data_IF_794936502762
#
_entry.id   IF_794936502762
#
_cell.length_a   1.000
_cell.length_b   1.000
_cell.length_c   1.000
_cell.angle_alpha   90.00
_cell.angle_beta   90.00
_cell.angle_gamma   90.00
#
_symmetry.space_group_name_H-M   'P 1'
#
loop_
_entity.id
_entity.type
_entity.pdbx_description
1 polymer ?
#
# COMPACT_ATOMS: atom_id res chain seq x y z
N UNK A 1 23.73 -53.24 34.43
CA UNK A 1 23.57 -52.62 35.54
C UNK A 1 24.39 -51.43 34.85
N UNK A 2 23.33 -50.99 34.56
CA UNK A 2 22.93 -48.91 35.19
C UNK A 2 24.12 -48.62 34.24
N UNK A 3 23.85 -47.69 33.78
CA UNK A 3 22.64 -46.21 33.48
C UNK A 3 23.27 -45.27 32.64
N UNK A 4 21.96 -44.65 31.68
CA UNK A 4 21.78 -43.57 31.22
C UNK A 4 23.06 -42.06 31.23
N UNK A 5 23.14 -41.63 30.39
CA UNK A 5 23.70 -40.03 30.32
C UNK A 5 23.53 -39.32 29.14
N UNK A 6 22.14 -39.13 28.46
CA UNK A 6 22.10 -37.98 27.87
C UNK A 6 20.91 -37.05 28.59
N UNK A 7 21.40 -35.93 27.43
CA UNK A 7 20.56 -34.69 27.92
C UNK A 7 21.05 -33.45 28.79
N UNK A 8 21.65 -32.02 27.74
CA UNK A 8 21.31 -30.78 28.50
C UNK A 8 21.73 -29.83 27.16
N UNK A 9 21.06 -29.31 25.73
CA UNK A 9 21.39 -28.36 25.16
C UNK A 9 19.85 -28.67 24.48
N UNK A 10 18.47 -28.62 25.36
CA UNK A 10 17.75 -28.19 24.24
C UNK A 10 16.50 -27.82 25.48
N UNK A 11 16.80 -26.72 26.36
CA UNK A 11 16.10 -26.29 27.09
C UNK A 11 15.87 -24.83 27.39
N UNK A 12 15.55 -23.96 26.69
CA UNK A 12 15.27 -22.49 26.75
C UNK A 12 14.34 -21.58 26.36
N UNK A 13 13.66 -22.66 25.10
CA UNK A 13 12.35 -21.94 24.39
C UNK A 13 11.46 -22.40 24.70
N UNK A 14 10.93 -23.50 25.61
CA UNK A 14 9.70 -23.64 25.63
C UNK A 14 9.01 -23.55 27.14
N UNK A 15 9.38 -22.95 27.83
CA UNK A 15 8.81 -22.82 29.40
C UNK A 15 8.33 -21.04 29.94
N UNK A 16 7.82 -20.67 29.12
CA UNK A 16 6.62 -19.10 28.98
C UNK A 16 5.66 -19.40 28.24
N UNK A 17 5.51 -20.59 28.26
CA UNK A 17 3.49 -20.49 27.63
C UNK A 17 2.65 -21.22 28.72
N UNK A 18 2.44 -20.21 29.84
CA UNK A 18 1.99 -20.82 30.84
C UNK A 18 1.11 -19.26 30.73
N UNK A 19 -0.28 -18.91 30.06
CA UNK A 19 -1.30 -17.98 30.20
C UNK A 19 -2.32 -19.01 29.66
N UNK A 20 -3.40 -18.98 30.84
CA UNK A 20 -4.40 -20.35 30.50
C UNK A 20 -4.93 -20.37 29.05
N UNK A 21 -4.82 -21.20 28.25
CA UNK A 21 -4.93 -21.79 26.58
C UNK A 21 -6.30 -22.58 26.92
N UNK A 22 -7.29 -22.11 27.50
CA UNK A 22 -8.84 -23.36 27.29
C UNK A 22 -9.91 -22.73 26.13
N UNK A 23 -9.74 -23.41 25.10
CA UNK A 23 -10.28 -23.10 24.06
C UNK A 23 -9.59 -22.54 22.34
N UNK A 24 -9.35 -23.27 21.74
CA UNK A 24 -9.21 -23.24 20.14
C UNK A 24 -8.26 -22.45 19.55
N UNK A 25 -6.90 -21.78 19.83
CA UNK A 25 -6.49 -21.62 18.97
C UNK A 25 -5.37 -22.28 18.32
N UNK A 26 -5.48 -21.83 16.77
CA UNK A 26 -4.51 -22.21 15.83
C UNK A 26 -3.36 -22.02 16.05
N UNK A 27 -2.42 -23.44 15.91
CA UNK A 27 -1.04 -23.22 15.58
C UNK A 27 -0.20 -22.19 15.39
N UNK A 28 1.05 -21.70 15.61
CA UNK A 28 1.69 -21.04 14.92
C UNK A 28 1.67 -20.87 13.68
N UNK A 29 2.31 -22.09 12.40
CA UNK A 29 2.27 -22.18 11.29
C UNK A 29 0.88 -22.52 11.05
N UNK A 30 -0.37 -23.32 11.33
CA UNK A 30 -1.65 -23.09 10.77
C UNK A 30 -2.15 -21.56 10.14
N UNK A 31 -1.77 -20.38 11.69
CA UNK A 31 -1.78 -19.14 11.58
C UNK A 31 -1.60 -18.79 10.09
N UNK A 32 0.00 -19.05 10.15
CA UNK A 32 0.82 -18.29 9.00
C UNK A 32 0.03 -18.68 7.08
N UNK A 33 -0.26 -20.20 7.38
CA UNK A 33 -0.82 -20.77 6.27
C UNK A 33 -2.55 -19.90 6.03
N UNK A 34 -3.22 -20.25 7.23
CA UNK A 34 -4.76 -19.42 7.02
C UNK A 34 -4.37 -18.40 6.27
N UNK A 35 -3.33 -17.05 7.28
CA UNK A 35 -3.23 -15.78 6.19
C UNK A 35 -2.80 -15.71 5.01
N UNK A 36 -2.11 -16.21 4.67
CA UNK A 36 -1.59 -16.75 3.38
C UNK A 36 -2.30 -16.96 2.60
N UNK A 37 -3.69 -17.76 2.91
CA UNK A 37 -4.13 -18.28 1.92
C UNK A 37 -5.58 -17.60 1.86
N UNK A 38 -5.72 -16.33 2.65
CA UNK A 38 -6.77 -15.62 3.34
C UNK A 38 -6.55 -14.71 2.05
N UNK A 39 -4.96 -14.06 2.02
CA UNK A 39 -4.57 -12.58 1.22
C UNK A 39 -4.21 -13.36 -0.20
N UNK A 40 -4.04 -14.49 -0.87
CA UNK A 40 -4.33 -14.80 -1.59
C UNK A 40 -5.38 -14.95 -2.31
N UNK A 41 -6.60 -15.81 -1.43
CA UNK A 41 -7.92 -15.06 -1.80
C UNK A 41 -8.02 -14.16 -2.24
N UNK A 42 -7.92 -13.10 -1.07
CA UNK A 42 -8.65 -11.76 -1.61
C UNK A 42 -7.98 -11.25 -2.81
N UNK A 43 -6.22 -11.16 -3.14
CA UNK A 43 -5.94 -10.83 -4.35
C UNK A 43 -6.57 -11.13 -5.24
N UNK A 44 -6.36 -12.99 -5.28
CA UNK A 44 -7.52 -13.05 -6.72
C UNK A 44 -8.75 -12.65 -6.94
N UNK A 45 -9.73 -12.65 -5.70
CA UNK A 45 -10.84 -11.99 -5.95
C UNK A 45 -10.68 -10.48 -6.50
N UNK A 46 -9.48 -10.02 -6.08
CA UNK A 46 -9.90 -8.75 -6.29
C UNK A 46 -9.73 -8.53 -7.91
N UNK A 47 -8.60 -8.83 -8.41
CA UNK A 47 -8.37 -9.41 -9.84
C UNK A 47 -9.00 -9.88 -10.66
N UNK A 48 -10.06 -10.78 -10.05
CA UNK A 48 -11.08 -11.17 -10.83
C UNK A 48 -12.00 -10.47 -11.12
N UNK A 49 -12.55 -9.79 -10.38
CA UNK A 49 -13.48 -8.60 -10.26
C UNK A 49 -13.21 -7.75 -11.64
N UNK A 50 -11.98 -7.48 -12.24
CA UNK A 50 -11.78 -6.73 -13.15
C UNK A 50 -12.03 -7.12 -14.27
N UNK A 51 -12.27 -9.06 -14.40
CA UNK A 51 -12.29 -9.41 -15.42
C UNK A 51 -13.97 -9.88 -15.89
N UNK A 52 -14.63 -10.10 -15.17
CA UNK A 52 -16.16 -10.29 -14.76
C UNK A 52 -16.84 -9.88 -15.80
N UNK A 53 -16.65 -8.81 -16.21
CA UNK A 53 -17.31 -8.39 -17.74
C UNK A 53 -16.63 -8.39 -18.55
N UNK A 54 -16.39 -9.01 -19.57
CA UNK A 54 -15.66 -9.51 -20.83
C UNK A 54 -16.51 -8.30 -21.94
N UNK A 55 -15.78 -7.87 -22.39
CA UNK A 55 -15.63 -6.87 -23.41
C UNK A 55 -14.56 -6.37 -24.54
N UNK A 56 -15.06 -6.33 -25.67
CA UNK A 56 -14.00 -6.14 -26.85
C UNK A 56 -13.61 -4.93 -26.81
N UNK A 57 -14.00 -4.00 -25.81
CA UNK A 57 -13.51 -2.67 -26.24
C UNK A 57 -12.29 -1.88 -25.24
N UNK A 58 -11.68 -1.16 -25.82
CA UNK A 58 -10.23 -0.95 -24.47
C UNK A 58 -10.97 -0.76 -23.23
N UNK A 59 -9.79 -0.90 -22.46
CA UNK A 59 -10.07 -0.75 -20.95
C UNK A 59 -10.32 0.94 -19.97
N UNK A 60 -10.25 1.62 -21.16
CA UNK A 60 -10.19 3.03 -21.10
C UNK A 60 -11.71 3.85 -21.35
N UNK A 61 -12.14 2.59 -21.98
CA UNK A 61 -13.53 3.52 -23.10
C UNK A 61 -14.64 3.28 -21.52
N UNK A 62 -15.35 4.76 -21.75
CA UNK A 62 -16.38 4.51 -20.38
C UNK A 62 -17.16 3.77 -19.63
N UNK A 63 -17.82 2.61 -20.75
CA UNK A 63 -18.75 1.77 -20.42
C UNK A 63 -17.88 0.39 -19.39
N UNK A 64 -16.91 0.62 -19.92
CA UNK A 64 -15.37 -0.81 -19.26
C UNK A 64 -15.53 -0.18 -17.88
N UNK A 65 -14.88 1.00 -17.68
CA UNK A 65 -14.79 1.86 -17.18
C UNK A 65 -16.13 1.82 -15.76
N UNK A 66 -16.82 2.29 -16.01
CA UNK A 66 -18.39 1.76 -15.24
C UNK A 66 -18.23 0.15 -14.54
N UNK A 67 -18.48 -0.44 -15.16
CA UNK A 67 -18.78 -1.67 -14.55
C UNK A 67 -17.21 -2.25 -13.78
N UNK A 68 -16.26 -2.19 -14.32
CA UNK A 68 -14.97 -2.31 -13.61
C UNK A 68 -15.02 -1.71 -12.47
N UNK A 69 -15.21 -0.35 -12.30
CA UNK A 69 -15.51 0.24 -10.92
C UNK A 69 -16.56 -0.46 -10.08
N UNK A 70 -17.85 -0.36 -10.33
CA UNK A 70 -18.59 -1.85 -9.70
C UNK A 70 -18.30 -2.72 -9.27
N UNK A 71 -17.56 -3.42 -9.99
CA UNK A 71 -16.55 -4.73 -9.72
C UNK A 71 -16.06 -4.61 -8.47
N UNK A 72 -15.24 -3.80 -8.97
CA UNK A 72 -14.38 -3.40 -7.83
C UNK A 72 -14.47 -3.24 -5.90
N UNK A 73 -15.41 -1.73 -6.51
CA UNK A 73 -15.91 -1.11 -5.19
C UNK A 73 -16.53 -2.72 -4.44
N UNK A 74 -17.62 -3.47 -5.06
CA UNK A 74 -18.05 -4.42 -4.75
C UNK A 74 -16.79 -5.50 -3.90
N UNK A 75 -16.42 -5.28 -3.96
CA UNK A 75 -15.10 -6.56 -4.07
C UNK A 75 -14.46 -5.64 -2.60
N UNK A 76 -14.08 -4.73 -2.96
CA UNK A 76 -13.44 -3.94 -1.93
C UNK A 76 -14.31 -3.65 -0.68
N UNK A 77 -15.73 -3.90 -0.77
CA UNK A 77 -16.32 -3.23 0.21
C UNK A 77 -16.39 -4.40 0.97
N UNK A 78 -16.86 -5.69 0.34
CA UNK A 78 -16.71 -7.26 0.96
C UNK A 78 -15.23 -7.62 1.65
N UNK A 79 -14.31 -6.97 1.32
CA UNK A 79 -13.15 -7.20 1.54
C UNK A 79 -12.60 -7.25 3.26
N UNK A 80 -13.63 -6.36 4.05
CA UNK A 80 -13.76 -6.42 5.47
C UNK A 80 -13.99 -7.58 5.94
N UNK A 81 -14.87 -8.73 5.46
CA UNK A 81 -15.19 -9.51 5.97
C UNK A 81 -13.98 -10.82 5.90
N UNK A 82 -13.11 -10.77 5.06
CA UNK A 82 -12.16 -11.39 4.77
C UNK A 82 -11.41 -11.16 6.56
N UNK A 83 -11.18 -10.37 7.16
CA UNK A 83 -10.11 -9.41 7.90
C UNK A 83 -10.80 -10.58 9.14
N UNK A 84 -12.62 -10.16 8.94
CA UNK A 84 -13.33 -10.85 10.43
C UNK A 84 -13.31 -12.13 10.32
N UNK A 85 -13.83 -12.85 9.10
CA UNK A 85 -13.32 -14.43 9.21
C UNK A 85 -12.30 -15.07 9.31
N UNK A 86 -11.13 -14.46 9.10
CA UNK A 86 -9.62 -14.49 9.93
C UNK A 86 -9.46 -14.61 10.92
N UNK A 87 -10.43 -13.52 11.58
CA UNK A 87 -10.17 -13.51 13.36
C UNK A 87 -10.87 -14.44 14.05
N UNK A 88 -12.33 -14.69 13.78
CA UNK A 88 -13.07 -15.65 14.07
C UNK A 88 -12.11 -16.76 13.86
N UNK A 89 -11.92 -16.93 12.95
CA UNK A 89 -10.87 -18.31 12.96
C UNK A 89 -9.98 -18.85 13.34
N UNK A 90 -9.28 -17.77 13.43
CA UNK A 90 -7.92 -18.15 14.20
C UNK A 90 -7.65 -17.46 16.12
N UNK A 91 -9.12 -17.44 15.93
CA UNK A 91 -9.49 -17.13 17.75
C UNK A 91 -8.61 -15.71 18.47
N UNK A 92 -7.95 -15.10 17.39
CA UNK A 92 -7.03 -14.09 17.69
C UNK A 92 -8.13 -12.74 18.10
N UNK A 93 -7.69 -12.66 19.73
CA UNK A 93 -8.39 -11.72 20.29
C UNK A 93 -7.55 -10.08 21.08
N UNK A 94 -7.63 -9.53 19.14
CA UNK A 94 -7.02 -8.40 19.61
C UNK A 94 -8.28 -7.73 20.32
N UNK A 95 -7.54 -5.89 21.07
CA UNK A 95 -8.19 -5.13 22.33
C UNK A 95 -8.73 -4.47 20.41
N UNK A 96 -7.91 -3.98 19.84
CA UNK A 96 -8.59 -3.23 18.79
C UNK A 96 -10.03 -3.63 18.02
N UNK A 97 -10.93 -2.85 17.60
CA UNK A 97 -12.12 -2.82 16.75
C UNK A 97 -11.17 -3.11 15.74
N UNK A 98 -12.30 -4.06 14.66
CA UNK A 98 -11.82 -4.12 13.11
C UNK A 98 -11.49 -2.96 11.85
N UNK A 99 -11.94 -1.49 12.39
CA UNK A 99 -12.13 -0.91 11.84
C UNK A 99 -10.50 -0.20 12.09
N UNK A 100 -10.26 -0.15 13.60
CA UNK A 100 -9.25 0.09 14.30
C UNK A 100 -7.70 -0.49 13.52
N UNK A 101 -8.34 -1.59 13.42
CA UNK A 101 -7.08 -2.61 12.97
C UNK A 101 -6.45 -2.22 11.44
N UNK A 102 -8.18 -1.91 10.64
CA UNK A 102 -7.85 -1.42 9.37
C UNK A 102 -7.34 -0.22 9.09
N UNK A 103 -6.87 0.56 9.89
CA UNK A 103 -6.80 1.85 9.90
C UNK A 103 -7.43 3.34 9.97
N UNK A 104 -9.16 2.89 10.43
CA UNK A 104 -9.87 3.52 10.05
C UNK A 104 -10.43 4.03 11.66
N UNK A 105 -9.58 5.27 11.72
CA UNK A 105 -10.00 6.17 13.13
C UNK A 105 -9.44 7.07 12.84
N UNK A 106 -9.89 8.21 13.83
CA UNK A 106 -9.70 9.55 13.92
C UNK A 106 -8.72 9.85 14.78
N UNK A 107 -8.12 9.39 15.84
CA UNK A 107 -7.22 9.93 16.86
C UNK A 107 -5.24 9.39 15.83
N UNK A 108 -5.13 10.84 15.41
CA UNK A 108 -3.86 11.03 14.88
C UNK A 108 -4.17 11.31 13.28
N UNK A 109 -5.36 11.38 13.19
CA UNK A 109 -5.83 11.32 11.67
C UNK A 109 -5.19 12.50 10.50
N UNK A 110 -5.14 13.51 11.25
CA UNK A 110 -4.59 14.52 10.64
C UNK A 110 -3.42 14.67 10.08
N UNK A 111 -2.86 14.57 11.69
CA UNK A 111 -1.01 13.81 11.31
C UNK A 111 -1.02 12.67 10.30
N UNK A 112 -1.37 11.82 10.32
CA UNK A 112 -1.78 10.69 9.10
C UNK A 112 -1.82 11.02 7.62
N UNK A 113 -3.08 11.91 7.59
CA UNK A 113 -2.74 12.52 6.38
C UNK A 113 -1.62 13.30 5.64
N UNK A 114 -1.23 14.13 6.81
CA UNK A 114 -0.67 14.99 6.28
C UNK A 114 1.21 14.91 5.80
N UNK A 115 1.57 14.52 7.38
CA UNK A 115 3.16 13.79 7.55
C UNK A 115 3.23 13.10 6.29
N UNK A 116 2.81 11.74 6.18
CA UNK A 116 3.06 11.26 5.12
C UNK A 116 3.51 11.69 3.83
N UNK A 117 2.01 12.28 3.37
CA UNK A 117 2.20 13.05 2.15
C UNK A 117 3.07 14.15 1.79
N UNK A 118 3.23 14.82 2.74
CA UNK A 118 4.46 15.61 2.70
C UNK A 118 6.08 15.34 2.57
N UNK A 119 6.01 14.10 3.12
CA UNK A 119 7.40 12.94 2.93
C UNK A 119 7.27 12.84 1.69
N UNK A 120 6.65 12.35 0.67
CA UNK A 120 6.47 11.62 -0.39
C UNK A 120 6.42 12.63 -1.10
N UNK A 121 6.11 14.49 -1.15
CA UNK A 121 5.95 15.31 -1.78
C UNK A 121 7.12 15.64 -1.85
N UNK A 122 8.13 15.45 -0.12
CA UNK A 122 9.51 15.64 -0.47
C UNK A 122 10.42 14.79 -1.65
N UNK A 123 10.10 13.63 -1.42
CA UNK A 123 10.86 12.56 -2.59
C UNK A 123 10.40 13.31 -3.72
N UNK A 124 9.44 13.69 -4.07
CA UNK A 124 8.66 14.33 -5.43
C UNK A 124 9.48 15.67 -5.64
N UNK A 125 10.21 16.57 -4.68
CA UNK A 125 10.60 17.61 -4.69
C UNK A 125 10.95 18.33 -6.76
N UNK A 126 11.90 16.92 -7.48
CA UNK A 126 12.74 17.51 -8.46
C UNK A 126 11.35 17.63 -9.56
N UNK A 127 10.53 16.41 -9.30
CA UNK A 127 9.32 16.53 -10.65
C UNK A 127 8.42 17.96 -10.04
N UNK A 128 8.28 17.82 -8.80
CA UNK A 128 7.47 19.41 -8.41
C UNK A 128 8.16 20.60 -8.95
N UNK A 129 9.19 21.22 -8.95
CA UNK A 129 10.07 21.60 -9.83
C UNK A 129 10.48 21.69 -10.85
N UNK A 130 9.82 20.91 -11.33
CA UNK A 130 10.00 20.86 -12.97
C UNK A 130 8.72 20.80 -13.23
N UNK A 131 7.61 20.36 -12.52
CA UNK A 131 6.54 20.68 -13.23
C UNK A 131 6.06 22.71 -12.79
N UNK A 132 6.15 23.14 -11.96
CA UNK A 132 6.10 24.18 -11.36
C UNK A 132 6.93 25.27 -12.78
N UNK A 133 8.13 24.74 -12.73
CA UNK A 133 9.07 25.50 -14.11
C UNK A 133 8.51 25.42 -15.57
N UNK A 134 7.85 24.47 -16.25
CA UNK A 134 6.99 24.05 -17.06
C UNK A 134 5.64 24.47 -17.12
N UNK A 135 5.10 25.22 -16.13
CA UNK A 135 3.93 25.34 -15.67
C UNK A 135 4.02 26.79 -16.63
N UNK A 136 2.91 27.36 -17.30
CA UNK A 136 2.72 28.92 -17.90
C UNK A 136 2.14 29.78 -16.92
N UNK A 137 1.07 29.00 -16.14
CA UNK A 137 0.78 29.74 -14.98
C UNK A 137 1.79 29.94 -13.91
N UNK A 138 2.02 31.11 -13.34
CA UNK A 138 2.62 30.74 -11.95
C UNK A 138 2.35 30.24 -10.72
N UNK A 139 2.80 29.99 -9.97
CA UNK A 139 2.44 29.03 -8.54
C UNK A 139 1.72 29.18 -7.80
N UNK A 140 1.31 30.59 -7.67
CA UNK A 140 0.15 31.43 -7.17
C UNK A 140 -1.14 31.29 -7.94
N UNK A 141 -1.28 30.91 -9.65
CA UNK A 141 -2.36 30.70 -10.07
C UNK A 141 -2.53 29.11 -10.06
N UNK A 142 -1.49 28.38 -10.24
CA UNK A 142 -1.70 26.66 -9.33
C UNK A 142 -2.86 26.58 -7.90
N UNK A 143 -2.01 27.32 -7.01
CA UNK A 143 -2.55 27.50 -5.72
C UNK A 143 -3.90 27.86 -5.63
N UNK A 144 -4.55 29.51 -6.96
CA UNK A 144 -6.20 29.47 -6.80
C UNK A 144 -6.98 28.01 -7.17
N UNK A 145 -6.08 27.23 -8.40
CA UNK A 145 -6.50 26.53 -8.92
C UNK A 145 -7.09 25.40 -8.42
N UNK A 146 -6.09 24.79 -7.29
CA UNK A 146 -6.30 24.09 -6.13
C UNK A 146 -7.33 24.54 -5.49
N UNK A 147 -8.20 25.64 -5.11
CA UNK A 147 -8.99 26.08 -4.31
C UNK A 147 -10.29 26.52 -5.28
N UNK A 148 -10.41 26.28 -6.43
CA UNK A 148 -11.70 26.32 -7.37
C UNK A 148 -12.15 25.17 -7.60
N UNK A 149 -13.54 25.99 -7.06
CA UNK A 149 -14.38 24.14 -6.66
C UNK A 149 -15.19 24.00 -8.04
N UNK A 150 -14.88 24.85 -9.47
CA UNK A 150 -15.22 24.16 -10.79
C UNK A 150 -14.33 23.42 -11.05
N UNK A 151 -12.74 23.50 -11.13
CA UNK A 151 -12.04 22.83 -11.48
C UNK A 151 -12.16 21.05 -10.60
N UNK A 152 -12.41 21.03 -9.57
CA UNK A 152 -12.66 19.89 -9.14
C UNK A 152 -13.75 19.03 -9.40
N UNK A 153 -14.85 20.20 -9.50
CA UNK A 153 -16.23 19.21 -9.75
C UNK A 153 -15.99 19.01 -11.81
N UNK A 154 -15.11 19.15 -12.55
CA UNK A 154 -14.32 18.82 -13.75
C UNK A 154 -13.95 17.59 -13.38
N UNK A 155 -13.13 17.50 -12.72
CA UNK A 155 -11.79 16.37 -12.39
C UNK A 155 -13.22 15.26 -11.74
N UNK A 156 -13.71 15.69 -10.79
CA UNK A 156 -14.68 14.56 -10.16
C UNK A 156 -15.85 13.84 -11.32
N UNK A 157 -15.83 14.84 -13.02
CA UNK A 157 -16.81 14.68 -13.76
C UNK A 157 -16.05 13.66 -14.58
N UNK A 158 -14.52 13.83 -14.59
CA UNK A 158 -13.96 12.89 -15.94
C UNK A 158 -13.18 11.66 -14.95
N UNK A 159 -14.12 10.37 -15.46
CA UNK A 159 -14.45 8.57 -14.77
C UNK A 159 -12.74 8.70 -14.73
N UNK A 160 -11.97 8.63 -15.84
CA UNK A 160 -10.45 8.14 -15.86
C UNK A 160 -9.95 9.35 -14.84
N UNK A 161 -10.02 10.14 -14.83
CA UNK A 161 -9.34 10.87 -13.23
C UNK A 161 -9.68 10.49 -12.28
N UNK A 162 -11.24 10.63 -11.64
CA UNK A 162 -12.06 9.57 -10.28
C UNK A 162 -11.14 8.05 -10.35
N UNK A 163 -11.06 7.20 -11.23
CA UNK A 163 -10.42 6.07 -10.97
C UNK A 163 -8.65 6.23 -10.82
N UNK A 164 -8.15 7.33 -10.86
CA UNK A 164 -6.90 7.23 -10.89
C UNK A 164 -6.12 7.78 -9.79
N UNK A 165 -7.08 8.96 -9.45
CA UNK A 165 -7.09 9.51 -8.28
C UNK A 165 -7.81 9.73 -7.19
N UNK A 166 -8.58 8.42 -7.08
CA UNK A 166 -9.39 8.58 -5.41
C UNK A 166 -9.76 6.90 -5.32
N UNK A 167 -10.93 6.42 -6.84
CA UNK A 167 -11.22 4.78 -7.35
C UNK A 167 -9.72 3.83 -6.91
N UNK A 168 -9.28 3.72 -7.63
CA UNK A 168 -8.19 3.01 -7.34
C UNK A 168 -6.85 3.14 -6.20
N UNK A 169 -6.32 3.82 -6.15
CA UNK A 169 -5.61 4.38 -4.47
C UNK A 169 -6.69 3.71 -3.24
N UNK A 170 -7.76 4.65 -3.22
CA UNK A 170 -8.90 3.91 -2.08
C UNK A 170 -9.03 2.50 -2.19
N UNK A 171 -9.46 1.77 -2.92
CA UNK A 171 -9.68 0.07 -2.98
C UNK A 171 -8.38 -0.57 -3.29
N UNK A 172 -7.31 -0.32 -3.68
CA UNK A 172 -6.03 -1.03 -3.48
C UNK A 172 -5.56 -0.71 -2.06
N UNK A 173 -5.73 0.42 -1.17
CA UNK A 173 -4.58 0.30 -0.30
C UNK A 173 -5.73 -0.13 0.74
N UNK A 174 -7.11 -0.30 0.92
CA UNK A 174 -8.15 -0.67 1.40
C UNK A 174 -7.90 -2.39 1.43
N UNK A 175 -7.63 -2.60 0.50
CA UNK A 175 -7.74 -4.60 0.03
C UNK A 175 -6.22 -4.90 0.36
N UNK A 176 -5.27 -4.23 -0.07
CA UNK A 176 -3.33 -4.71 0.10
C UNK A 176 -3.40 -4.04 1.32
N UNK A 177 -3.53 -3.21 2.06
CA UNK A 177 -2.64 -2.36 3.22
C UNK A 177 -3.93 -3.21 4.05
N UNK A 178 -5.10 -1.87 4.94
CA UNK A 178 -5.87 -2.59 5.73
C UNK A 178 -6.45 -3.97 5.64
N UNK A 179 -6.59 -4.54 4.82
CA UNK A 179 -7.12 -5.94 5.10
C UNK A 179 -5.85 -6.87 5.46
N UNK A 180 -4.93 -7.14 3.82
CA UNK A 180 -4.24 -8.32 4.17
C UNK A 180 -2.97 -7.60 5.54
N UNK A 181 -2.69 -6.72 5.54
CA UNK A 181 -1.87 -6.59 6.63
C UNK A 181 -1.84 -7.22 8.11
N UNK A 182 -2.97 -6.90 8.56
CA UNK A 182 -3.51 -7.54 9.89
C UNK A 182 -3.57 -8.56 9.70
N UNK A 183 -3.42 -9.33 8.81
CA UNK A 183 -3.68 -10.76 8.78
C UNK A 183 -1.93 -11.37 8.40
N UNK A 184 -1.40 -11.14 7.69
CA UNK A 184 0.18 -11.55 7.97
C UNK A 184 1.12 -10.69 8.62
N UNK A 185 0.76 -9.60 9.55
CA UNK A 185 1.81 -9.26 10.69
C UNK A 185 1.88 -10.54 12.34
N UNK A 186 0.59 -10.83 12.43
CA UNK A 186 0.65 -11.66 13.37
C UNK A 186 1.56 -12.89 13.46
N UNK A 187 1.41 -12.96 12.19
CA UNK A 187 2.59 -14.75 11.81
C UNK A 187 3.81 -14.41 11.04
N UNK A 188 4.40 -13.10 10.06
CA UNK A 188 5.53 -13.20 9.82
C UNK A 188 6.22 -12.10 10.68
N UNK A 189 5.65 -11.18 11.62
CA UNK A 189 6.21 -9.99 12.08
C UNK A 189 5.99 -8.73 11.14
N UNK A 190 5.94 -7.56 11.87
CA UNK A 190 5.57 -6.48 11.18
C UNK A 190 6.76 -5.74 9.67
N UNK A 191 8.02 -6.32 10.12
CA UNK A 191 9.20 -6.21 9.02
C UNK A 191 8.87 -6.92 7.85
N UNK A 192 8.61 -8.40 8.06
CA UNK A 192 8.27 -8.97 6.97
C UNK A 192 7.29 -8.89 6.44
N UNK A 193 6.05 -8.46 6.69
CA UNK A 193 4.79 -8.45 6.01
C UNK A 193 5.23 -7.03 5.39
N UNK A 194 5.92 -6.14 6.19
CA UNK A 194 6.13 -5.34 4.85
C UNK A 194 7.12 -5.39 3.65
N UNK A 195 7.28 -6.32 3.73
CA UNK A 195 8.55 -6.78 2.05
C UNK A 195 7.77 -7.66 1.28
N UNK A 196 6.25 -8.75 2.24
CA UNK A 196 5.57 -9.67 1.83
C UNK A 196 4.73 -9.53 1.22
N UNK A 197 3.96 -8.16 1.91
CA UNK A 197 2.60 -8.18 1.04
C UNK A 197 2.66 -7.64 -0.05
N UNK A 198 3.39 -6.46 -0.04
CA UNK A 198 3.48 -6.01 -1.72
C UNK A 198 3.87 -7.24 -2.85
N UNK A 199 4.14 -8.14 -2.72
CA UNK A 199 4.28 -9.12 -3.80
C UNK A 199 3.05 -9.79 -4.59
N UNK A 200 1.92 -9.53 -2.95
CA UNK A 200 0.43 -10.14 -3.68
C UNK A 200 0.30 -8.91 -4.07
N UNK A 201 0.04 -7.98 -4.19
CA UNK A 201 0.27 -6.37 -4.80
C UNK A 201 0.31 -5.88 -6.24
N UNK A 202 2.02 -6.50 -6.39
CA UNK A 202 2.90 -6.57 -7.48
C UNK A 202 2.34 -7.77 -8.81
N UNK A 203 2.23 -9.14 -8.24
CA UNK A 203 2.02 -10.43 -8.99
C UNK A 203 0.37 -9.86 -8.87
N UNK A 204 -0.59 -9.06 -8.64
CA UNK A 204 -2.05 -8.53 -8.93
C UNK A 204 -1.91 -7.64 -10.35
N UNK A 205 -0.68 -6.86 -10.86
CA UNK A 205 -0.31 -5.72 -11.29
C UNK A 205 0.14 -6.31 -13.36
N UNK A 206 0.78 -7.81 -12.96
CA UNK A 206 0.71 -8.58 -13.83
C UNK A 206 -0.57 -9.16 -14.98
N UNK A 207 -1.22 -8.31 -14.40
CA UNK A 207 -2.99 -8.71 -15.45
C UNK A 207 -3.28 -7.21 -16.31
N UNK A 208 -1.97 -6.32 -16.44
CA UNK A 208 -2.14 -5.30 -17.18
C UNK A 208 -0.62 -5.98 -18.00
N UNK A 209 0.14 -6.83 -18.06
CA UNK A 209 0.95 -7.46 -19.22
C UNK A 209 0.18 -8.14 -20.54
N UNK A 210 -0.78 -9.22 -19.63
CA UNK A 210 -1.77 -9.42 -20.60
C UNK A 210 -3.05 -8.95 -21.15
N UNK A 211 -3.39 -7.43 -20.77
CA UNK A 211 -3.79 -6.54 -21.25
C UNK A 211 -2.73 -6.05 -22.83
N UNK A 212 -1.37 -5.88 -22.27
CA UNK A 212 -0.30 -5.28 -23.51
C UNK A 212 -0.43 -6.13 -24.49
N UNK A 213 -0.03 -7.75 -24.15
CA UNK A 213 -0.41 -8.92 -25.10
C UNK A 213 -1.36 -8.65 -25.89
N UNK A 214 -2.63 -9.06 -25.44
CA UNK A 214 -4.12 -8.82 -26.20
C UNK A 214 -4.38 -7.80 -27.15
N UNK A 215 -3.81 -6.84 -27.05
CA UNK A 215 -3.87 -5.25 -27.78
C UNK A 215 -2.82 -5.51 -28.38
N UNK A 216 -1.22 -6.40 -28.80
CA UNK A 216 -0.47 -5.84 -29.48
C UNK A 216 0.30 -4.96 -29.70
N UNK A 217 0.39 -4.03 -28.61
CA UNK A 217 1.18 -2.72 -28.71
C UNK A 217 2.42 -2.34 -28.25
N UNK A 218 3.39 -3.61 -28.31
CA UNK A 218 4.72 -3.56 -28.16
C UNK A 218 5.42 -4.99 -28.87
N UNK A 219 7.18 -4.95 -28.66
CA UNK A 219 7.76 -6.04 -29.39
C UNK A 219 7.73 -6.48 -27.66
N UNK A 220 7.55 -8.41 -27.95
CA UNK A 220 8.40 -9.17 -27.02
C UNK A 220 8.81 -8.45 -25.77
N UNK A 221 10.38 -7.70 -25.98
CA UNK A 221 11.42 -7.25 -25.01
C UNK A 221 10.82 -6.06 -24.71
N UNK A 222 9.74 -5.33 -25.17
CA UNK A 222 9.01 -3.94 -24.73
C UNK A 222 7.92 -4.38 -24.08
N UNK A 223 8.02 -5.60 -24.17
CA UNK A 223 6.49 -5.67 -22.75
C UNK A 223 7.16 -6.73 -22.06
N UNK A 224 8.61 -7.53 -21.61
CA UNK A 224 8.63 -7.58 -20.56
C UNK A 224 9.74 -6.88 -19.89
N UNK A 225 10.28 -6.05 -20.45
CA UNK A 225 11.02 -4.64 -19.94
C UNK A 225 9.84 -3.63 -18.84
N UNK A 226 9.05 -3.77 -19.68
CA UNK A 226 7.22 -3.06 -19.34
C UNK A 226 6.73 -3.66 -18.20
N UNK A 227 6.95 -4.97 -18.21
CA UNK A 227 6.39 -6.12 -17.30
C UNK A 227 7.23 -5.81 -15.68
N UNK A 228 8.66 -6.06 -15.82
CA UNK A 228 9.53 -6.17 -14.91
C UNK A 228 9.74 -4.72 -14.35
N UNK A 229 9.33 -3.69 -15.15
CA UNK A 229 9.47 -2.06 -14.45
C UNK A 229 8.70 -2.00 -13.56
N UNK A 230 7.42 -2.05 -14.04
CA UNK A 230 5.51 -2.39 -13.32
C UNK A 230 6.08 -3.05 -12.28
N UNK A 231 6.08 -4.35 -12.02
CA UNK A 231 6.70 -5.28 -10.96
C UNK A 231 7.80 -4.70 -10.36
N UNK A 232 8.19 -4.20 -10.01
CA UNK A 232 9.89 -3.79 -9.37
C UNK A 232 9.06 -2.53 -8.63
N UNK A 233 8.49 -1.26 -9.65
CA UNK A 233 8.29 -0.19 -9.15
C UNK A 233 7.16 -0.68 -7.90
N UNK A 234 6.11 -1.17 -8.40
CA UNK A 234 4.60 -1.55 -7.63
C UNK A 234 4.96 -2.00 -6.39
N UNK A 235 6.16 -2.96 -6.45
CA UNK A 235 6.52 -3.71 -4.85
C UNK A 235 7.38 -2.57 -4.21
N UNK A 236 7.65 -1.86 -4.99
CA UNK A 236 8.83 -0.79 -3.82
C UNK A 236 7.74 0.27 -3.00
N UNK A 237 6.99 0.71 -4.25
CA UNK A 237 5.80 1.68 -3.71
C UNK A 237 5.19 0.72 -2.69
N UNK A 238 4.88 -0.25 -3.09
CA UNK A 238 3.61 -1.07 -2.15
C UNK A 238 4.20 -1.75 -0.52
N UNK A 239 6.29 -1.51 -0.21
CA UNK A 239 6.55 -1.72 0.68
C UNK A 239 6.71 -0.58 1.34
N UNK A 240 6.73 0.65 0.73
CA UNK A 240 6.32 2.28 1.61
C UNK A 240 5.37 2.43 2.12
N UNK A 241 4.14 2.28 0.87
CA UNK A 241 2.63 2.41 2.48
C UNK A 241 2.26 1.42 2.88
N UNK A 242 2.77 0.10 2.82
CA UNK A 242 3.04 -0.99 3.84
C UNK A 242 4.15 -0.37 5.11
N UNK A 243 4.96 0.05 5.16
CA UNK A 243 5.94 1.14 6.18
C UNK A 243 4.97 2.02 6.42
N UNK A 244 4.34 2.74 6.00
CA UNK A 244 3.57 4.15 6.70
C UNK A 244 2.39 3.21 7.32
N UNK A 245 1.31 2.62 6.59
CA UNK A 245 0.30 1.81 7.25
C UNK A 245 0.52 1.05 8.69
N UNK A 246 1.57 0.75 9.07
CA UNK A 246 2.33 -0.22 10.03
C UNK A 246 2.59 1.01 11.30
N UNK A 247 3.48 1.88 10.83
CA UNK A 247 4.02 3.07 11.66
C UNK A 247 2.84 4.04 11.89
N UNK A 248 1.81 4.25 10.76
CA UNK A 248 0.87 5.31 11.50
C UNK A 248 0.02 4.74 11.76
N UNK A 249 -0.70 3.64 11.69
CA UNK A 249 -1.84 3.11 12.33
C UNK A 249 -3.21 3.49 10.99
N UNK A 250 -2.75 4.29 10.27
CA UNK A 250 -4.00 4.71 9.12
C UNK A 250 -3.49 4.42 7.84
N UNK A 251 -4.97 4.10 7.06
CA UNK A 251 -5.08 3.96 5.97
C UNK A 251 -4.67 5.00 4.95
N UNK A 252 -5.20 6.32 5.76
CA UNK A 252 -5.31 7.73 4.86
C UNK A 252 -3.85 8.14 4.38
N UNK A 253 -2.68 7.83 4.96
CA UNK A 253 -1.57 8.51 4.99
C UNK A 253 -1.12 7.38 3.41
N UNK A 254 -1.27 5.92 3.27
CA UNK A 254 -1.25 5.33 2.17
C UNK A 254 -2.25 5.70 0.76
N UNK A 255 -3.14 5.62 1.06
CA UNK A 255 -3.81 6.36 0.34
C UNK A 255 -3.87 7.77 -0.65
N UNK A 256 -3.37 8.70 0.01
CA UNK A 256 -3.00 9.98 -0.50
C UNK A 256 -1.89 9.90 -1.29
N UNK A 257 -0.86 9.06 -0.58
CA UNK A 257 0.64 9.15 -1.10
C UNK A 257 0.92 8.59 -2.11
N UNK A 258 -0.39 7.11 -2.68
CA UNK A 258 -0.70 6.74 -4.02
C UNK A 258 -1.33 7.30 -4.65
N UNK A 259 -2.53 8.51 -4.52
CA UNK A 259 -3.20 9.39 -5.23
C UNK A 259 -2.11 10.29 -5.73
N UNK A 260 -1.43 10.80 -5.12
CA UNK A 260 -0.33 11.69 -5.04
C UNK A 260 0.91 10.96 -6.45
N UNK A 261 1.27 9.52 -5.79
CA UNK A 261 2.31 8.85 -6.60
C UNK A 261 1.36 9.21 -8.20
N UNK A 262 0.27 8.52 -8.58
CA UNK A 262 -0.66 8.75 -9.81
C UNK A 262 -0.54 9.62 -10.48
N UNK A 263 -1.06 10.91 -9.75
CA UNK A 263 -0.79 12.13 -10.51
C UNK A 263 0.44 12.49 -10.57
N UNK A 264 1.40 12.38 -10.25
CA UNK A 264 3.16 12.95 -10.70
C UNK A 264 3.65 11.89 -11.55
N UNK A 265 3.47 10.56 -11.49
CA UNK A 265 3.88 9.71 -12.32
C UNK A 265 5.06 8.87 -11.85
N UNK A 266 5.63 8.33 -13.53
CA UNK A 266 7.61 8.03 -12.88
C UNK A 266 7.84 9.27 -13.48
N UNK A 267 9.06 9.98 -12.63
CA UNK A 267 9.67 10.64 -13.10
C UNK A 267 10.80 10.78 -14.16
N UNK A 268 10.63 11.72 -15.41
CA UNK A 268 11.44 11.71 -16.62
C UNK A 268 12.46 12.28 -16.58
N UNK A 269 13.80 11.65 -15.93
CA UNK A 269 15.12 11.95 -16.20
C UNK A 269 15.54 12.13 -16.92
N UNK A 270 15.14 11.97 -18.46
CA UNK A 270 15.35 12.50 -19.68
C UNK A 270 14.84 14.00 -19.27
N UNK A 271 13.89 13.89 -19.73
CA UNK A 271 12.54 15.26 -19.63
C UNK A 271 13.69 16.24 -18.48
N UNK A 272 14.40 15.94 -17.89
CA UNK A 272 14.66 16.78 -16.78
C UNK A 272 16.14 17.52 -16.91
N UNK A 273 17.02 16.46 -18.02
CA UNK A 273 18.29 16.83 -18.58
C UNK A 273 18.19 17.50 -19.88
N UNK A 274 17.24 17.80 -20.52
CA UNK A 274 17.31 18.54 -21.62
C UNK A 274 16.62 19.56 -21.56
N UNK A 275 15.74 19.90 -19.74
CA UNK A 275 15.18 21.05 -19.84
C UNK A 275 16.53 22.66 -19.46
N UNK A 276 16.08 23.77 -19.86
CA UNK A 276 17.01 24.77 -19.67
C UNK A 276 17.48 24.64 -18.35
N UNK A 277 16.64 24.91 -17.80
CA UNK A 277 16.89 24.92 -16.20
C UNK A 277 17.41 23.58 -15.41
N UNK A 278 18.33 22.70 -16.07
CA UNK A 278 18.09 20.93 -15.68
C UNK A 278 18.92 21.35 -14.46
N UNK A 279 20.24 22.11 -14.07
CA UNK A 279 21.12 21.89 -12.52
C UNK A 279 20.09 22.34 -11.31
N UNK A 280 19.42 23.25 -11.75
CA UNK A 280 18.17 23.32 -10.59
C UNK A 280 17.25 22.31 -10.57
N UNK A 281 16.79 21.47 -10.72
CA UNK A 281 15.65 20.56 -11.54
C UNK A 281 16.66 19.09 -10.97
N UNK A 282 17.90 18.88 -11.62
CA UNK A 282 18.97 17.68 -11.23
C UNK A 282 19.12 18.12 -9.01
N UNK A 283 19.43 19.18 -9.00
CA UNK A 283 19.57 19.36 -7.39
C UNK A 283 18.55 19.03 -6.69
N UNK A 284 17.21 19.65 -7.28
CA UNK A 284 16.02 19.20 -6.66
C UNK A 284 15.55 18.41 -6.29
N UNK A 285 16.06 17.24 -7.16
CA UNK A 285 15.96 15.46 -7.12
C UNK A 285 17.16 15.10 -6.31
N UNK A 286 18.24 15.63 -5.97
CA UNK A 286 19.08 14.98 -5.13
C UNK A 286 18.71 15.73 -3.61
N UNK A 287 18.28 16.45 -4.06
CA UNK A 287 17.78 17.22 -2.17
C UNK A 287 16.59 16.60 -2.18
N UNK A 288 15.88 16.06 -2.65
CA UNK A 288 14.44 15.60 -2.18
C UNK A 288 14.54 14.50 -1.73
N UNK A 289 15.50 13.42 -2.68
CA UNK A 289 16.04 11.74 -1.93
C UNK A 289 16.85 12.56 -0.76
N UNK A 290 17.76 13.44 -0.39
CA UNK A 290 18.53 13.81 0.92
C UNK A 290 17.04 13.71 2.10
N UNK A 291 16.48 14.85 1.57
CA UNK A 291 15.11 14.85 2.53
C UNK A 291 14.25 13.95 3.06
N UNK A 292 13.94 12.83 2.12
CA UNK A 292 13.42 11.88 2.18
C UNK A 292 13.82 10.84 3.26
N UNK A 293 15.44 10.82 3.04
CA UNK A 293 16.19 9.43 3.92
C UNK A 293 15.84 9.99 5.56
N UNK A 294 16.15 11.96 5.41
CA UNK A 294 16.48 11.90 6.67
C UNK A 294 15.13 12.51 7.44
N UNK A 295 13.96 12.58 6.51
CA UNK A 295 12.68 12.68 7.42
C UNK A 295 12.19 11.33 7.69
N UNK A 296 12.61 10.64 6.98
CA UNK A 296 11.50 8.95 6.89
C UNK A 296 11.13 8.38 8.22
N UNK A 297 12.23 8.53 9.02
CA UNK A 297 11.75 8.11 11.14
C UNK A 297 11.41 9.16 11.30
N UNK A 298 11.56 10.35 11.39
CA UNK A 298 11.02 11.58 11.95
C UNK A 298 9.87 11.73 11.55
N UNK A 299 9.03 11.94 10.03
CA UNK A 299 8.16 11.79 10.09
C UNK A 299 6.78 10.83 10.13
N UNK A 300 7.48 9.84 10.56
CA UNK A 300 6.83 8.57 10.85
C UNK A 300 6.65 7.69 12.13
N UNK A 301 7.22 8.98 12.96
CA UNK A 301 7.55 8.63 14.49
C UNK A 301 5.80 8.26 14.94
N UNK A 302 5.27 7.47 15.59
CA UNK A 302 4.11 6.82 16.38
C UNK A 302 3.53 7.98 17.43
N UNK A 303 4.75 8.67 17.92
CA UNK A 303 4.10 9.84 18.58
C UNK A 303 2.96 10.97 18.12
N UNK A 304 3.04 10.82 17.03
CA UNK A 304 2.56 11.43 16.20
C UNK A 304 0.68 11.11 15.61
N UNK A 305 0.22 9.72 15.73
CA UNK A 305 -0.16 9.18 15.16
C UNK A 305 -1.10 8.38 16.26
N UNK A 306 -0.62 8.33 17.79
CA UNK A 306 -0.99 7.68 18.22
C UNK A 306 -0.45 6.13 18.54
N UNK A 307 -0.96 5.21 19.37
CA UNK A 307 -1.10 3.93 19.26
C UNK A 307 -1.62 3.12 18.02
N UNK A 308 -0.63 2.21 17.26
CA UNK A 308 -0.83 1.75 16.10
C UNK A 308 -1.70 0.45 16.49
N UNK A 309 -2.92 0.14 16.06
CA UNK A 309 -3.58 -0.87 16.08
C UNK A 309 -3.10 -1.87 15.63
N UNK A 310 -2.50 -2.23 14.44
CA UNK A 310 -2.06 -3.28 13.87
C UNK A 310 -0.57 -3.91 15.11
N UNK A 311 0.15 -2.81 15.79
CA UNK A 311 0.94 -3.18 16.37
C UNK A 311 0.87 -4.03 17.76
N UNK A 312 -0.73 -4.20 17.84
CA UNK A 312 -1.10 -4.70 19.37
C UNK A 312 -1.12 -6.16 19.09
N UNK A 313 -1.49 -6.95 17.50
CA UNK A 313 -1.51 -8.12 17.34
C UNK A 313 0.05 -8.94 17.26
N UNK A 314 1.31 -8.17 17.92
CA UNK A 314 2.07 -8.78 18.04
C UNK A 314 2.86 -8.95 19.43
N UNK A 315 3.21 -9.84 20.13
CA UNK A 315 3.26 -10.39 21.48
C UNK A 315 4.49 -10.11 21.96
N UNK A 316 5.68 -8.87 21.42
CA UNK A 316 6.00 -8.25 22.02
C UNK A 316 6.52 -7.02 20.96
N UNK A 317 6.88 -5.55 21.85
CA UNK A 317 7.59 -4.96 21.24
C UNK A 317 8.71 -4.33 20.01
N UNK A 318 8.40 -4.37 18.92
CA UNK A 318 9.21 -3.92 17.60
C UNK A 318 9.85 -2.96 17.60
N UNK A 319 10.84 -2.74 17.09
CA UNK A 319 11.63 -1.09 17.11
C UNK A 319 10.37 -0.60 16.02
N UNK A 320 10.27 -1.10 14.76
CA UNK A 320 8.97 -0.44 13.90
C UNK A 320 7.52 -0.41 14.47
N UNK A 321 7.60 -0.88 15.60
CA UNK A 321 6.10 -0.37 16.27
C UNK A 321 6.20 0.67 17.15
N UNK A 322 7.62 1.05 17.89
CA UNK A 322 7.65 2.04 18.60
C UNK A 322 7.97 3.81 17.99
#
# INVERSE_FOLDING_TARGET
MSENGDLTFHSTFSDRLSVNRDGGSVSPDGLCWVSVLSCLLLACSYVGSLYVWRSELPRDHPAVIKRRFTSVLIVSALSPLFVWTWREYTGLKPGPSLLALMGIRLEGFLSAAVLPLVLTMALFLGPLTQLALDSPWGLIDGIKLGFDPWFWALCVGDMRWLRNQVVAPLTEELVFRACMLPMLVPCAGPTTAIFTCPLFFGVAHFHHVIELLRFRQASVWGILFSAVFQFSYTVVFGAYTAFIFIRTGHLVGPVLCHSFCNYMGFPSLGAALDHPQRLLILSCYLLGVVLFLLLFFPATDPFFYGSAPICSLVDSPRPICS
#
